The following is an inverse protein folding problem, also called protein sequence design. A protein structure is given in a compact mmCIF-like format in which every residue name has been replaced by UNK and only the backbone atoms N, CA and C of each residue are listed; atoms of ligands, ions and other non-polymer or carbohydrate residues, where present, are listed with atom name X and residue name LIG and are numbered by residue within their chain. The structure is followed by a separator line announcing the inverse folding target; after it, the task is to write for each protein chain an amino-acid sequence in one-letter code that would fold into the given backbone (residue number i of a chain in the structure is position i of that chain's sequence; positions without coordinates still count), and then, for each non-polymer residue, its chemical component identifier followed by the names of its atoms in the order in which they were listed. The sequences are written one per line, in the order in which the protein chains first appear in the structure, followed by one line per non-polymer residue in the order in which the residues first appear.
data_IF_307789615737
#
_entry.id   IF_307789615737
#
_cell.length_a   1.000
_cell.length_b   1.000
_cell.length_c   1.000
_cell.angle_alpha   90.00
_cell.angle_beta   90.00
_cell.angle_gamma   90.00
#
_symmetry.space_group_name_H-M   'P 1'
#
loop_
_entity.id
_entity.type
_entity.pdbx_description
1 polymer ?
#
# COMPACT_ATOMS: atom_id res chain seq x y z
N UNK A 1 -1.98 -31.27 6.73
CA UNK A 1 -1.57 -30.97 6.05
C UNK A 1 -2.51 -29.71 5.27
N UNK A 2 -2.78 -28.50 5.78
CA UNK A 2 -3.59 -27.47 5.25
C UNK A 2 -3.80 -26.06 6.07
N UNK A 3 -2.89 -25.56 5.77
CA UNK A 3 -3.00 -24.26 5.98
C UNK A 3 -3.41 -23.11 5.41
N UNK A 4 -4.99 -23.10 4.91
CA UNK A 4 -5.67 -22.03 4.30
C UNK A 4 -5.60 -20.85 4.90
N UNK A 5 -4.42 -19.78 5.20
CA UNK A 5 -4.51 -19.01 4.82
C UNK A 5 -5.40 -17.89 4.05
N UNK A 6 -6.48 -17.67 4.76
CA UNK A 6 -7.32 -16.96 3.87
C UNK A 6 -6.60 -15.29 3.78
N UNK A 7 -5.73 -15.17 3.25
CA UNK A 7 -4.98 -13.70 2.64
C UNK A 7 -5.14 -13.97 1.49
N UNK A 8 -6.31 -12.78 1.08
CA UNK A 8 -6.67 -11.85 -0.16
C UNK A 8 -5.15 -11.25 -0.56
N UNK A 9 -4.93 -12.19 -1.27
CA UNK A 9 -3.71 -11.54 -2.15
C UNK A 9 -4.37 -10.72 -3.33
N UNK A 10 -4.53 -9.63 -2.98
CA UNK A 10 -4.88 -8.19 -3.86
C UNK A 10 -3.63 -7.88 -5.09
N UNK A 11 -3.84 -7.16 -5.60
CA UNK A 11 -2.35 -6.38 -6.48
C UNK A 11 -2.36 -5.16 -6.33
N UNK A 12 -1.57 -4.96 -6.13
CA UNK A 12 -1.14 -3.10 -6.41
C UNK A 12 -1.41 -2.59 -7.58
N UNK A 13 -2.29 -1.30 -7.51
CA UNK A 13 -2.43 -0.78 -8.63
C UNK A 13 -1.26 -0.04 -9.53
N UNK A 14 0.01 -0.05 -8.68
CA UNK A 14 0.90 0.62 -9.99
C UNK A 14 1.79 -0.26 -10.23
N UNK A 15 2.21 -1.02 -9.48
CA UNK A 15 2.84 -2.32 -9.92
C UNK A 15 2.61 -3.96 -9.95
N UNK A 16 1.41 -3.79 -9.98
CA UNK A 16 0.82 -5.18 -10.64
C UNK A 16 1.35 -6.11 -9.33
N UNK A 17 2.08 -5.64 -8.57
CA UNK A 17 2.69 -6.99 -7.74
C UNK A 17 1.60 -7.25 -6.46
N UNK A 18 1.66 -8.95 -6.45
CA UNK A 18 0.68 -9.16 -5.45
C UNK A 18 1.00 -8.96 -3.85
N UNK A 19 0.03 -8.56 -3.15
CA UNK A 19 0.76 -8.00 -1.92
C UNK A 19 -0.74 -8.98 -0.97
N UNK A 20 -0.18 -8.90 0.67
CA UNK A 20 -1.45 -9.45 1.70
C UNK A 20 -2.14 -8.55 1.36
N UNK A 21 -3.10 -8.00 1.52
CA UNK A 21 -4.01 -6.74 2.03
C UNK A 21 -5.25 -7.43 2.92
N UNK A 22 -4.90 -6.95 4.06
CA UNK A 22 -5.68 -7.42 5.47
C UNK A 22 -7.11 -5.95 5.29
N UNK A 23 -7.83 -6.36 4.47
CA UNK A 23 -8.69 -4.98 4.39
C UNK A 23 -9.33 -4.89 5.58
N UNK A 24 -9.50 -6.36 6.36
CA UNK A 24 -10.38 -6.29 7.72
C UNK A 24 -9.47 -6.31 8.35
N UNK A 25 -8.45 -6.19 8.44
CA UNK A 25 -7.17 -5.90 9.79
C UNK A 25 -6.86 -4.54 8.93
N UNK A 26 -6.49 -3.36 8.67
CA UNK A 26 -6.45 -2.35 7.80
C UNK A 26 -5.07 -2.13 8.81
N UNK A 27 -4.74 -1.98 10.17
CA UNK A 27 -3.08 -2.08 10.99
C UNK A 27 -2.70 -3.34 10.65
N UNK A 28 -2.62 -4.16 10.14
CA UNK A 28 -1.85 -5.46 9.63
C UNK A 28 -2.08 -5.40 8.08
N UNK A 29 -2.50 -4.54 7.29
CA UNK A 29 -1.95 -4.87 5.87
C UNK A 29 -0.26 -4.08 5.67
N UNK A 30 0.42 -4.21 4.79
CA UNK A 30 1.94 -3.72 3.86
C UNK A 30 1.63 -2.39 4.46
N UNK A 31 0.54 -1.95 3.75
CA UNK A 31 0.32 -0.66 3.63
C UNK A 31 0.28 0.51 5.24
N UNK A 32 0.13 -0.12 6.28
CA UNK A 32 0.11 0.69 7.01
C UNK A 32 1.45 0.23 7.80
N UNK A 33 2.41 -0.42 7.49
CA UNK A 33 4.17 -0.42 7.85
C UNK A 33 4.59 0.78 7.68
N UNK A 34 4.08 1.25 6.12
CA UNK A 34 4.54 2.50 5.75
C UNK A 34 4.13 3.83 6.43
N UNK A 35 5.04 4.56 7.01
CA UNK A 35 4.48 6.33 7.99
C UNK A 35 4.86 7.31 6.75
N UNK A 36 3.78 7.41 6.03
CA UNK A 36 3.42 8.60 5.55
C UNK A 36 2.76 9.78 6.30
N UNK A 37 3.17 10.76 6.09
CA UNK A 37 2.61 11.79 6.50
C UNK A 37 1.21 12.26 5.90
N UNK A 38 0.05 12.90 6.36
CA UNK A 38 -1.37 13.37 6.08
C UNK A 38 -1.09 13.63 4.55
N UNK A 39 0.19 14.30 4.30
CA UNK A 39 0.70 15.61 2.77
C UNK A 39 0.45 14.30 1.94
N UNK A 40 1.18 13.78 1.75
CA UNK A 40 1.42 12.15 0.89
C UNK A 40 0.84 11.49 1.13
N UNK A 41 -0.07 11.05 1.91
CA UNK A 41 -0.97 10.02 1.51
C UNK A 41 -2.41 10.70 0.92
N UNK A 42 -2.60 11.96 1.16
CA UNK A 42 -3.33 12.80 0.56
C UNK A 42 -2.83 12.55 -1.05
N UNK A 43 -1.58 13.08 -1.75
CA UNK A 43 -1.00 13.03 -2.80
C UNK A 43 -1.21 11.84 -3.46
N UNK A 44 -0.94 10.47 -2.76
CA UNK A 44 -1.33 9.22 -3.26
C UNK A 44 -2.27 8.99 -3.55
N UNK A 45 -3.77 9.47 -2.21
CA UNK A 45 -4.97 8.80 -2.67
C UNK A 45 -6.07 10.03 -3.98
N UNK A 46 -5.31 11.14 -4.31
CA UNK A 46 -5.35 11.76 -5.36
C UNK A 46 -4.86 11.06 -6.90
N UNK A 47 -4.11 10.68 -6.20
CA UNK A 47 -3.10 9.70 -7.86
C UNK A 47 -3.61 8.04 -8.11
N UNK A 48 -4.33 7.75 -6.98
CA UNK A 48 -4.47 6.02 -7.08
C UNK A 48 -5.65 5.56 -5.81
N UNK A 49 -6.91 5.45 -6.47
CA UNK A 49 -7.89 5.36 -5.44
C UNK A 49 -8.25 3.74 -4.78
N UNK A 50 -7.23 2.56 -5.30
CA UNK A 50 -6.81 1.06 -5.19
C UNK A 50 -5.67 1.00 -3.88
N UNK A 51 -5.57 0.35 -3.59
CA UNK A 51 -4.75 -0.40 -2.85
C UNK A 51 -3.10 -0.53 -3.42
N UNK A 52 -2.34 -0.27 -2.80
CA UNK A 52 -0.80 0.19 -2.97
C UNK A 52 -0.17 -0.77 -1.60
N UNK A 53 0.58 -1.51 -2.55
CA UNK A 53 1.82 -1.96 -1.74
C UNK A 53 2.78 -1.36 -1.13
N UNK A 54 3.45 -1.39 0.01
CA UNK A 54 4.57 -1.04 0.91
C UNK A 54 5.70 -0.09 -0.06
N UNK A 55 6.53 -1.30 -0.92
CA UNK A 55 7.01 -0.59 -2.05
C UNK A 55 6.33 0.62 -2.78
N UNK A 56 5.48 0.90 -3.46
CA UNK A 56 4.97 1.80 -4.15
C UNK A 56 4.69 2.80 -3.33
N UNK A 57 4.23 2.70 -1.80
CA UNK A 57 4.31 3.72 -1.15
C UNK A 57 5.44 4.55 -0.52
N UNK A 58 6.51 3.88 -0.52
CA UNK A 58 7.36 4.12 -0.34
C UNK A 58 7.91 4.89 -1.16
N UNK A 59 7.95 4.42 -2.78
CA UNK A 59 8.33 4.67 -4.44
C UNK A 59 7.58 6.55 -4.19
N UNK A 60 6.38 6.61 -3.89
CA UNK A 60 5.92 7.88 -3.94
C UNK A 60 6.21 8.75 -2.79
N UNK A 61 6.07 8.53 -1.60
CA UNK A 61 6.44 9.08 -0.49
C UNK A 61 8.10 9.45 -0.22
N UNK A 62 8.92 9.22 -1.39
CA UNK A 62 10.37 9.59 -2.14
C UNK A 62 10.05 10.61 -3.55
N UNK A 63 8.95 10.21 -4.22
CA UNK A 63 8.74 11.23 -5.35
C UNK A 63 8.49 12.37 -5.00
N UNK A 64 7.45 12.44 -3.73
CA UNK A 64 6.78 13.90 -3.58
C UNK A 64 7.85 14.19 -2.24
N UNK A 65 9.11 14.13 -1.71
CA UNK A 65 9.55 14.48 -0.91
C UNK A 65 11.30 14.56 -2.17
N UNK A 66 11.34 14.23 -3.09
CA UNK A 66 12.30 14.78 -4.38
C UNK A 66 11.20 15.84 -5.02
N UNK A 67 9.79 16.29 -4.96
CA UNK A 67 9.21 17.33 -5.68
C UNK A 67 9.16 18.35 -4.76
N UNK A 68 9.16 18.52 -3.81
CA UNK A 68 9.35 19.47 -2.79
C UNK A 68 10.82 20.36 -2.54
#
# INVERSE_FOLDING_TARGET
MLTSAKHEIIHCERCSKPFECKANAYTKCQCSTVQLTINEVQYVSELYDGCLCANCLLELQKEYQESL
#
